data_IF_167561120545
#
_entry.id   IF_167561120545
#
_cell.length_a   1.000
_cell.length_b   1.000
_cell.length_c   1.000
_cell.angle_alpha   90.00
_cell.angle_beta   90.00
_cell.angle_gamma   90.00
#
_symmetry.space_group_name_H-M   'P 1'
#
loop_
_entity.id
_entity.type
_entity.pdbx_description
1 polymer ?
#
# COMPACT_ATOMS: atom_id res chain seq x y z
N UNK A 1 -4.90 -14.43 20.57
CA UNK A 1 -5.06 -12.87 20.04
C UNK A 1 -3.68 -12.43 20.39
N UNK A 2 -3.40 -11.78 19.15
CA UNK A 2 -1.77 -11.24 19.39
C UNK A 2 -2.56 -9.45 19.42
N UNK A 3 -2.01 -9.22 21.02
CA UNK A 3 -2.40 -7.89 21.61
C UNK A 3 -1.91 -6.90 20.41
N UNK A 4 -2.66 -5.42 20.25
CA UNK A 4 -2.35 -4.25 19.63
C UNK A 4 -0.85 -4.19 20.07
N UNK A 5 -0.39 -3.50 20.74
CA UNK A 5 0.93 -3.60 21.14
C UNK A 5 2.11 -4.06 20.44
N UNK A 6 2.00 -5.40 19.90
CA UNK A 6 2.74 -6.58 19.35
C UNK A 6 2.81 -5.90 18.43
N UNK A 7 1.72 -6.05 17.40
CA UNK A 7 1.25 -5.53 16.21
C UNK A 7 2.03 -4.44 16.26
N UNK A 8 1.97 -2.98 16.76
CA UNK A 8 2.46 -1.82 16.65
C UNK A 8 3.79 -1.47 16.40
N UNK A 9 4.53 -2.17 17.62
CA UNK A 9 6.32 -2.18 17.89
C UNK A 9 6.80 -3.19 16.30
N UNK A 10 6.43 -4.01 15.57
CA UNK A 10 6.24 -4.60 14.47
C UNK A 10 6.56 -3.76 13.55
N UNK A 11 5.53 -2.98 13.64
CA UNK A 11 5.37 -2.07 12.19
C UNK A 11 6.34 -0.60 12.95
N UNK A 12 6.78 -0.75 13.76
CA UNK A 12 7.51 0.57 14.40
C UNK A 12 9.07 0.14 14.04
N UNK A 13 9.31 -1.14 14.20
CA UNK A 13 10.60 -2.39 13.65
C UNK A 13 11.11 -1.72 12.55
N UNK A 14 9.87 -2.52 11.28
CA UNK A 14 10.23 -2.27 10.53
C UNK A 14 10.21 -0.89 9.64
N UNK A 15 9.66 0.01 9.63
CA UNK A 15 9.72 1.46 9.80
C UNK A 15 10.69 1.84 9.98
N UNK A 16 11.60 1.81 11.42
CA UNK A 16 13.19 2.15 11.82
C UNK A 16 13.92 1.50 10.82
N UNK A 17 13.76 0.33 10.28
CA UNK A 17 15.26 -0.17 9.55
C UNK A 17 15.61 0.50 8.16
N UNK A 18 14.32 0.92 7.88
CA UNK A 18 14.52 2.29 6.50
C UNK A 18 14.96 1.75 5.55
N UNK A 19 15.24 -0.31 5.59
CA UNK A 19 15.63 -0.58 4.31
C UNK A 19 14.43 -1.14 2.73
N UNK A 20 14.72 -1.27 1.99
CA UNK A 20 14.04 -1.63 0.86
C UNK A 20 13.02 -2.80 1.36
N UNK A 21 13.35 -4.24 1.24
CA UNK A 21 13.19 -5.20 1.90
C UNK A 21 12.02 -5.04 3.25
N UNK A 22 12.71 -4.11 4.26
CA UNK A 22 11.73 -3.87 5.48
C UNK A 22 10.45 -2.81 5.43
N UNK A 23 10.58 -2.43 4.42
CA UNK A 23 9.46 -1.62 3.15
C UNK A 23 8.35 -2.53 2.48
N UNK A 24 8.99 -3.29 1.70
CA UNK A 24 8.10 -4.50 0.98
C UNK A 24 7.22 -5.35 1.70
N UNK A 25 7.93 -5.75 2.96
CA UNK A 25 7.48 -6.46 3.72
C UNK A 25 6.29 -5.53 4.73
N UNK A 26 6.52 -5.02 5.25
CA UNK A 26 5.41 -3.72 5.70
C UNK A 26 4.39 -3.30 4.68
N UNK A 27 4.49 -2.72 3.45
CA UNK A 27 3.35 -2.82 2.54
C UNK A 27 2.69 -3.98 3.21
N UNK A 28 3.43 -5.18 2.38
CA UNK A 28 2.35 -6.41 2.56
C UNK A 28 1.99 -6.69 3.77
N UNK A 29 2.58 -6.74 5.00
CA UNK A 29 1.84 -6.89 6.07
C UNK A 29 0.50 -5.49 6.20
N UNK A 30 0.05 -4.43 5.98
CA UNK A 30 -0.27 -3.52 6.07
C UNK A 30 -1.79 -3.88 4.84
N UNK A 31 -1.46 -4.38 3.71
CA UNK A 31 -2.43 -4.92 2.72
C UNK A 31 -3.04 -6.19 3.46
N UNK A 32 -2.84 -6.97 4.36
CA UNK A 32 -3.47 -7.95 4.91
C UNK A 32 -4.11 -7.35 6.07
N UNK A 33 -3.24 -7.22 6.74
CA UNK A 33 -3.89 -6.75 8.44
C UNK A 33 -4.38 -4.92 8.51
N UNK A 34 -3.78 -4.78 7.69
CA UNK A 34 -4.25 -2.70 8.10
C UNK A 34 -5.38 -2.08 8.86
N UNK A 35 -6.97 -2.82 8.05
CA UNK A 35 -8.09 -2.28 8.68
C UNK A 35 -7.81 -3.40 9.70
N UNK A 36 -7.37 -4.23 10.51
CA UNK A 36 -7.56 -5.02 11.24
C UNK A 36 -6.94 -4.14 12.97
N UNK A 37 -5.47 -3.57 12.20
CA UNK A 37 -4.28 -3.39 12.95
C UNK A 37 -4.98 -1.43 12.99
N UNK A 38 -5.47 -0.91 12.41
CA UNK A 38 -6.10 0.69 12.35
C UNK A 38 -7.02 0.30 13.49
N UNK A 39 -8.16 -0.47 13.49
CA UNK A 39 -8.97 -0.46 14.49
C UNK A 39 -8.34 -0.81 15.98
N UNK A 40 -7.44 -1.99 15.76
CA UNK A 40 -7.57 -2.54 17.35
C UNK A 40 -6.09 -1.26 18.18
N UNK A 41 -4.82 0.25 17.07
CA UNK A 41 -4.73 1.05 17.28
C UNK A 41 -5.62 1.87 18.05
N UNK A 42 -6.50 2.09 17.15
CA UNK A 42 -7.46 3.21 18.18
C UNK A 42 -8.49 2.55 18.88
N UNK A 43 -8.39 1.20 19.05
CA UNK A 43 -9.21 0.58 20.21
C UNK A 43 -8.60 0.60 21.28
N UNK A 44 -6.95 0.44 21.52
CA UNK A 44 -6.36 0.59 22.25
C UNK A 44 -5.79 2.46 23.00
N UNK A 45 -5.46 3.15 21.87
CA UNK A 45 -5.95 4.49 22.12
C UNK A 45 -6.86 5.03 22.90
N UNK A 46 -8.49 4.63 22.75
CA UNK A 46 -9.50 5.19 23.19
C UNK A 46 -9.18 4.13 25.08
N UNK A 47 -8.97 3.22 25.25
CA UNK A 47 -8.88 2.60 26.24
C UNK A 47 -7.54 3.47 26.93
N UNK A 48 -6.61 3.77 26.56
CA UNK A 48 -5.89 4.68 27.28
C UNK A 48 -6.16 6.06 27.25
N UNK A 49 -7.27 6.82 26.92
CA UNK A 49 -7.70 8.36 27.26
C UNK A 49 -6.85 8.83 25.65
N UNK A 50 -6.13 8.68 25.27
CA UNK A 50 -5.41 9.53 24.15
C UNK A 50 -6.16 9.79 23.28
N UNK A 51 -6.37 10.65 22.96
CA UNK A 51 -7.22 11.61 22.00
C UNK A 51 -6.51 12.74 20.97
N UNK A 52 -5.27 12.62 20.75
CA UNK A 52 -5.01 13.96 19.89
C UNK A 52 -4.53 13.56 18.97
N UNK A 53 -3.85 12.46 18.71
CA UNK A 53 -2.69 11.93 17.15
C UNK A 53 -3.21 10.53 17.26
N UNK A 54 -3.40 9.87 16.58
CA UNK A 54 -3.71 8.31 16.28
C UNK A 54 -2.16 8.09 15.55
N UNK A 55 -1.13 7.05 16.30
CA UNK A 55 -0.22 6.20 16.08
C UNK A 55 -0.26 5.82 14.90
N UNK A 56 -1.60 5.09 14.55
CA UNK A 56 -1.96 4.78 13.05
C UNK A 56 -1.55 6.15 12.34
N UNK A 57 -1.87 6.98 12.68
CA UNK A 57 -1.46 8.42 11.58
C UNK A 57 -0.07 8.68 11.90
N UNK A 58 0.73 8.51 11.94
CA UNK A 58 2.10 8.50 12.54
C UNK A 58 2.88 7.21 11.30
N UNK A 59 2.19 6.41 11.59
CA UNK A 59 2.66 5.41 10.23
C UNK A 59 2.51 5.79 9.00
N UNK A 60 1.21 6.28 8.98
CA UNK A 60 1.47 6.90 7.22
C UNK A 60 2.23 8.28 7.32
N UNK A 61 2.08 8.99 7.94
CA UNK A 61 3.07 10.34 7.94
C UNK A 61 4.30 9.87 7.34
N UNK A 62 5.16 8.55 8.14
CA UNK A 62 6.49 7.75 7.94
C UNK A 62 6.18 7.30 6.25
N UNK A 63 5.27 6.71 6.00
CA UNK A 63 4.81 6.15 4.78
C UNK A 63 5.49 7.23 3.54
N UNK A 64 4.21 8.80 4.02
CA UNK A 64 4.55 9.57 2.79
C UNK A 64 6.44 10.44 2.81
N UNK A 65 6.47 10.73 4.20
CA UNK A 65 8.26 11.27 4.25
C UNK A 65 9.02 10.01 3.09
N UNK A 66 8.52 8.36 3.55
CA UNK A 66 9.85 7.67 2.19
C UNK A 66 9.44 7.98 0.87
N UNK A 67 8.14 8.55 0.16
CA UNK A 67 7.79 8.87 -0.91
C UNK A 67 8.59 10.06 -1.38
N UNK A 68 8.42 10.74 -0.13
CA UNK A 68 8.76 12.46 -0.60
C UNK A 68 10.66 12.79 -0.87
N UNK A 69 11.38 11.89 -0.02
CA UNK A 69 12.51 11.86 0.23
C UNK A 69 13.49 11.13 -1.26
N UNK A 70 12.50 10.70 -1.46
CA UNK A 70 13.12 10.00 -3.07
C UNK A 70 14.07 8.86 -2.69
N UNK A 71 14.13 8.59 -1.49
CA UNK A 71 15.50 7.38 -1.48
C UNK A 71 14.98 5.62 -1.51
N UNK A 72 13.90 5.91 -2.07
CA UNK A 72 13.53 4.37 -1.90
C UNK A 72 13.31 4.42 -4.01
N UNK A 73 13.58 2.32 -4.53
CA UNK A 73 13.10 2.64 -5.29
C UNK A 73 11.55 2.74 -5.84
N UNK A 74 11.16 2.60 -7.46
CA UNK A 74 9.74 2.84 -7.64
C UNK A 74 9.16 2.03 -7.21
N UNK A 75 9.57 0.82 -7.54
CA UNK A 75 8.75 -0.49 -7.33
C UNK A 75 8.18 0.06 -5.73
N UNK A 76 9.22 -0.12 -4.64
CA UNK A 76 8.74 0.40 -3.35
C UNK A 76 7.92 1.83 -3.32
N UNK A 77 7.97 2.73 -3.89
CA UNK A 77 6.94 3.62 -3.86
C UNK A 77 5.87 3.30 -4.32
N UNK A 78 5.22 2.81 -5.23
CA UNK A 78 3.85 2.10 -5.83
C UNK A 78 3.66 1.38 -5.02
N UNK A 79 4.45 0.47 -3.89
CA UNK A 79 3.76 -1.00 -2.98
C UNK A 79 3.14 0.48 -2.16
N UNK A 80 3.74 1.97 -1.16
CA UNK A 80 3.43 2.25 -0.26
C UNK A 80 2.07 3.26 -0.88
N UNK A 81 2.14 3.53 -2.00
CA UNK A 81 0.78 4.11 -2.47
C UNK A 81 -0.41 3.55 -2.70
N UNK A 82 -0.33 2.29 -3.34
CA UNK A 82 -0.85 1.29 -3.14
C UNK A 82 -1.92 1.00 -1.81
N UNK A 83 -1.09 0.66 -0.40
CA UNK A 83 -1.01 0.91 0.93
C UNK A 83 -1.77 1.92 1.59
N UNK A 84 -1.59 3.44 0.73
CA UNK A 84 -2.49 4.95 1.19
C UNK A 84 -3.44 4.81 0.34
N UNK A 85 -3.76 4.38 -0.41
CA UNK A 85 -4.84 4.16 -1.48
C UNK A 85 -5.97 3.28 -0.94
N UNK A 86 -5.64 2.11 -0.53
CA UNK A 86 -6.63 1.06 0.00
C UNK A 86 -7.43 1.57 1.08
N UNK A 87 -6.34 2.56 2.20
CA UNK A 87 -6.63 3.01 3.07
C UNK A 87 -7.78 4.16 3.27
N UNK A 88 -7.82 4.84 2.36
CA UNK A 88 -8.19 6.30 1.65
C UNK A 88 -9.61 5.36 1.18
N UNK A 89 -10.05 4.15 0.42
CA UNK A 89 -10.90 3.83 0.36
C UNK A 89 -11.48 2.32 1.45
N UNK A 90 -10.96 3.19 2.34
CA UNK A 90 -11.30 2.30 3.84
C UNK A 90 -11.08 0.90 3.87
N UNK A 91 -9.89 0.66 3.36
CA UNK A 91 -9.51 -0.94 3.45
C UNK A 91 -10.19 -2.00 2.61
N UNK A 92 -10.80 -1.38 1.35
CA UNK A 92 -12.19 -2.24 0.56
C UNK A 92 -10.98 -2.34 -0.21
N UNK A 93 -10.46 -3.77 -0.35
CA UNK A 93 -10.34 -4.18 -1.75
C UNK A 93 -10.10 -3.52 -2.93
N UNK A 94 -9.79 -3.23 -3.74
CA UNK A 94 -9.85 -2.86 -4.99
C UNK A 94 -11.07 -3.92 -5.97
N UNK A 95 -12.18 -3.53 -5.85
CA UNK A 95 -12.95 -4.90 -6.10
C UNK A 95 -12.27 -4.81 -7.59
N UNK A 96 -11.59 -6.19 -7.97
CA UNK A 96 -11.62 -6.46 -9.37
C UNK A 96 -12.85 -7.55 -9.22
N UNK A 97 -14.05 -6.56 -9.51
CA UNK A 97 -15.31 -6.97 -10.00
C UNK A 97 -15.43 -6.03 -11.06
N UNK A 98 -14.88 -6.63 -12.57
CA UNK A 98 -15.49 -7.33 -13.67
C UNK A 98 -14.55 -7.68 -14.69
N UNK A 99 -13.44 -7.56 -14.33
CA UNK A 99 -12.14 -7.94 -15.65
C UNK A 99 -11.92 -9.31 -15.37
N UNK A 100 -11.65 -9.38 -14.36
CA UNK A 100 -10.41 -11.04 -14.11
C UNK A 100 -11.22 -12.47 -13.59
N UNK A 101 -12.36 -12.40 -14.03
CA UNK A 101 -13.45 -13.78 -14.27
C UNK A 101 -12.92 -14.64 -14.84
N UNK A 102 -11.76 -16.04 -15.12
CA UNK A 102 -11.48 -16.94 -16.13
C UNK A 102 -12.87 -17.14 -16.84
N UNK A 103 -13.04 -16.00 -18.18
CA UNK A 103 -14.16 -16.82 -18.55
C UNK A 103 -13.78 -17.84 -19.74
N UNK A 104 -14.54 -18.50 -19.39
CA UNK A 104 -14.55 -20.35 -19.64
C UNK A 104 -14.63 -19.50 -21.59
N UNK A 105 -14.15 -20.64 -22.13
CA UNK A 105 -13.61 -20.12 -23.80
C UNK A 105 -14.67 -19.17 -24.62
N UNK A 106 -16.24 -20.10 -23.98
CA UNK A 106 -17.00 -19.68 -25.21
C UNK A 106 -17.85 -18.14 -25.86
N UNK A 107 -17.12 -17.33 -24.93
CA UNK A 107 -17.79 -15.73 -25.31
C UNK A 107 -16.72 -15.39 -25.84
N UNK A 108 -15.68 -15.73 -26.84
CA UNK A 108 -14.96 -14.78 -27.66
C UNK A 108 -15.46 -14.41 -28.91
N UNK A 109 -16.48 -13.59 -28.70
CA UNK A 109 -17.22 -12.91 -29.81
C UNK A 109 -17.42 -11.51 -29.70
N UNK A 110 -17.42 -10.33 -30.18
CA UNK A 110 -17.48 -9.06 -30.21
C UNK A 110 -17.37 -7.69 -29.11
N UNK A 111 -16.74 -6.79 -29.70
CA UNK A 111 -16.53 -5.34 -29.36
C UNK A 111 -15.34 -5.05 -28.23
N UNK A 112 -13.97 -4.42 -28.89
CA UNK A 112 -13.06 -4.08 -28.35
C UNK A 112 -12.93 -2.88 -28.26
N UNK A 113 -11.78 -2.20 -27.31
CA UNK A 113 -11.07 -1.19 -27.08
C UNK A 113 -10.29 -0.45 -26.07
N UNK A 114 -9.08 -0.56 -26.54
CA UNK A 114 -7.93 0.22 -25.85
C UNK A 114 -7.31 0.23 -24.66
N UNK A 115 -5.91 -0.26 -24.15
CA UNK A 115 -5.13 -0.14 -22.60
C UNK A 115 -5.53 0.78 -22.61
N UNK A 116 -5.05 1.18 -21.18
CA UNK A 116 -4.67 2.61 -20.94
C UNK A 116 -3.08 2.67 -20.71
N UNK A 117 -2.84 3.59 -21.42
CA UNK A 117 -1.16 3.51 -21.37
C UNK A 117 -0.49 3.63 -19.65
N UNK A 118 0.62 2.81 -19.24
CA UNK A 118 1.62 3.95 -18.36
C UNK A 118 2.15 4.84 -18.79
N UNK A 119 2.87 5.60 -17.76
CA UNK A 119 3.32 7.16 -18.32
C UNK A 119 5.10 5.81 -18.15
N UNK A 120 5.74 6.01 -19.79
CA UNK A 120 6.80 5.98 -20.32
C UNK A 120 7.69 6.40 -19.95
N UNK A 121 8.59 6.71 -18.66
CA UNK A 121 9.65 6.99 -18.46
C UNK A 121 10.93 6.24 -19.75
N UNK A 122 11.34 6.60 -20.51
CA UNK A 122 12.56 5.81 -20.92
C UNK A 122 13.09 7.26 -21.15
N UNK A 123 14.45 7.59 -20.49
CA UNK A 123 14.90 8.74 -20.94
C UNK A 123 16.39 7.82 -21.85
N UNK A 124 17.09 8.50 -22.66
CA UNK A 124 17.80 8.18 -23.95
C UNK A 124 18.01 7.44 -24.81
N UNK A 125 18.10 7.89 -25.70
CA UNK A 125 19.31 8.52 -26.45
C UNK A 125 20.32 7.26 -27.29
N UNK A 126 20.07 7.47 -28.39
CA UNK A 126 20.98 6.76 -29.61
C UNK A 126 20.16 7.15 -30.58
N UNK A 127 20.98 7.72 -31.40
CA UNK A 127 21.82 7.52 -32.71
C UNK A 127 20.88 6.69 -34.04
N UNK A 128 21.65 7.59 -35.39
CA UNK A 128 21.49 7.44 -36.45
C UNK A 128 20.50 7.49 -37.44
N UNK A 129 20.78 7.97 -38.51
CA UNK A 129 20.15 8.46 -39.82
C UNK A 129 18.88 9.43 -40.00
#
# INVERSE_FOLDING_TARGET
>A
MLKANIMMSCVERLLRENEEESLECLCTLLMTIGSKLECEVNEFEIKKGLKKDSVFSSYINALFEFISENRISERVRFMIQDVLDIRINNWKARKIQDENKPKTIDEIQHSGRQPRPLPTFLCDGDAFC
#
